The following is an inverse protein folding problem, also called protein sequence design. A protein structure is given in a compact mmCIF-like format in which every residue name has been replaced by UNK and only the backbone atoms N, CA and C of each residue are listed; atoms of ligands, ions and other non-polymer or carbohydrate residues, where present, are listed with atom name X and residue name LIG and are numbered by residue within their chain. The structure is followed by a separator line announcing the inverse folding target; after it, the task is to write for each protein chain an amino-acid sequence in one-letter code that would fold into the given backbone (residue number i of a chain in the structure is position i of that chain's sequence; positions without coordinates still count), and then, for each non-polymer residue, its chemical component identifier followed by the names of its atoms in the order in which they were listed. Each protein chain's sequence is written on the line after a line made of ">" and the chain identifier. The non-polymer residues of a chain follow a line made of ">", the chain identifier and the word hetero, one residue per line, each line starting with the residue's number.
data_IF_146907175335
#
_entry.id   IF_146907175335
#
_cell.length_a   1.000
_cell.length_b   1.000
_cell.length_c   1.000
_cell.angle_alpha   90.00
_cell.angle_beta   90.00
_cell.angle_gamma   90.00
#
_symmetry.space_group_name_H-M   'P 1'
#
loop_
_entity.id
_entity.type
_entity.pdbx_description
1 polymer ?
#
# COMPACT_ATOMS: atom_id res chain seq x y z
N UNK A 1 -34.49 9.25 -4.76
CA UNK A 1 -34.29 7.84 -4.40
C UNK A 1 -33.05 7.57 -4.96
N UNK A 2 -31.94 7.28 -4.17
CA UNK A 2 -30.93 6.61 -5.05
C UNK A 2 -31.65 4.69 -5.26
N UNK A 3 -31.11 4.39 -6.36
CA UNK A 3 -31.31 3.51 -6.89
C UNK A 3 -31.05 2.08 -6.31
N UNK A 4 -31.15 1.16 -6.19
CA UNK A 4 -30.48 -0.18 -5.67
C UNK A 4 -29.41 -0.46 -6.27
N UNK A 5 -29.02 -0.12 -7.29
CA UNK A 5 -28.15 -0.69 -8.14
C UNK A 5 -26.49 0.43 -7.83
N UNK A 6 -27.10 2.12 -7.71
CA UNK A 6 -25.90 3.04 -7.62
C UNK A 6 -25.50 2.37 -5.77
N UNK A 7 -26.36 2.14 -5.05
CA UNK A 7 -26.08 1.70 -3.39
C UNK A 7 -24.86 0.52 -3.35
N UNK A 8 -25.17 -0.56 -4.04
CA UNK A 8 -24.02 -1.68 -4.05
C UNK A 8 -22.98 -1.05 -4.82
N UNK A 9 -23.11 -0.06 -6.12
CA UNK A 9 -21.67 0.71 -6.34
C UNK A 9 -21.23 1.33 -5.66
N UNK A 10 -21.80 2.12 -4.59
CA UNK A 10 -21.30 3.08 -3.75
C UNK A 10 -20.96 2.11 -2.89
N UNK A 11 -20.87 0.86 -2.01
CA UNK A 11 -20.64 -0.07 -1.20
C UNK A 11 -19.13 -0.35 -1.36
N UNK A 12 -19.21 -0.80 -2.98
CA UNK A 12 -17.75 -1.67 -3.58
C UNK A 12 -17.09 -0.51 -3.15
N UNK A 13 -17.16 1.33 -3.87
CA UNK A 13 -16.05 2.10 -3.73
C UNK A 13 -16.17 2.46 -1.89
N UNK A 14 -16.50 2.44 -1.27
CA UNK A 14 -16.40 2.16 0.16
C UNK A 14 -14.99 1.13 0.63
N UNK A 15 -15.40 -0.17 -0.18
CA UNK A 15 -14.21 -0.93 0.17
C UNK A 15 -12.74 -0.63 -0.62
N UNK A 16 -12.83 0.10 -1.38
CA UNK A 16 -11.79 0.68 -2.01
C UNK A 16 -11.11 1.29 -0.83
N UNK A 17 -11.83 2.71 -0.95
CA UNK A 17 -11.48 3.96 0.11
C UNK A 17 -11.08 3.39 1.27
N UNK A 18 -11.57 2.56 2.31
CA UNK A 18 -11.45 1.99 3.44
C UNK A 18 -9.99 1.28 3.56
N UNK A 19 -9.67 0.94 2.64
CA UNK A 19 -8.10 0.27 2.58
C UNK A 19 -7.21 1.37 2.66
N UNK A 20 -7.69 2.81 1.69
CA UNK A 20 -6.95 3.85 1.86
C UNK A 20 -7.07 4.84 2.92
N UNK A 21 -8.27 5.01 3.89
CA UNK A 21 -8.20 5.63 5.23
C UNK A 21 -7.55 4.72 5.93
N UNK A 22 -7.50 3.61 5.94
CA UNK A 22 -6.85 2.58 7.05
C UNK A 22 -5.05 2.91 6.62
N UNK A 23 -4.49 2.73 5.81
CA UNK A 23 -3.01 3.46 5.63
C UNK A 23 -3.14 5.31 6.24
N UNK A 24 -3.49 5.69 5.59
CA UNK A 24 -4.12 7.32 5.89
C UNK A 24 -3.99 7.24 7.86
N UNK A 25 -4.64 6.26 8.49
CA UNK A 25 -4.79 6.37 10.00
C UNK A 25 -3.72 5.77 10.43
N UNK A 26 -3.08 5.00 9.92
CA UNK A 26 -1.83 4.73 10.47
C UNK A 26 -0.87 5.65 10.21
N UNK A 27 -0.87 6.52 8.98
CA UNK A 27 0.46 7.64 9.19
C UNK A 27 0.24 8.64 10.43
N UNK A 28 -1.47 8.98 10.61
CA UNK A 28 -1.58 10.01 10.71
C UNK A 28 -2.14 9.91 12.21
N UNK A 29 -2.22 8.76 12.75
CA UNK A 29 -2.17 8.30 13.81
C UNK A 29 -0.87 8.67 14.96
N UNK A 30 0.09 8.33 14.45
CA UNK A 30 1.74 8.96 15.18
C UNK A 30 2.01 10.09 15.53
N UNK A 31 2.42 10.42 16.29
CA UNK A 31 3.07 12.32 16.61
C UNK A 31 4.29 12.09 15.83
N UNK A 32 4.89 11.04 15.29
CA UNK A 32 5.65 10.85 14.66
C UNK A 32 5.75 10.05 13.04
N UNK A 33 5.45 9.83 12.54
CA UNK A 33 5.46 8.50 11.79
C UNK A 33 7.22 8.33 10.98
N UNK A 34 7.40 6.90 11.68
CA UNK A 34 8.47 6.17 11.53
C UNK A 34 8.51 5.57 10.39
N UNK A 35 9.90 6.00 9.68
CA UNK A 35 10.00 5.45 8.14
C UNK A 35 10.54 4.27 8.03
N UNK A 36 10.67 3.53 8.79
CA UNK A 36 10.32 1.86 8.62
C UNK A 36 8.95 1.39 8.53
N UNK A 37 7.92 1.87 8.75
CA UNK A 37 6.63 1.75 8.44
C UNK A 37 5.99 1.80 6.69
N UNK A 38 6.73 2.80 6.24
CA UNK A 38 6.81 3.11 5.25
C UNK A 38 6.57 2.01 3.96
N UNK A 39 7.56 1.06 4.17
CA UNK A 39 7.02 -0.29 2.70
C UNK A 39 6.56 -1.34 3.47
N UNK A 40 6.34 -1.74 4.71
CA UNK A 40 5.08 -2.70 4.79
C UNK A 40 3.81 -1.86 4.71
N UNK A 41 3.75 -0.74 4.97
CA UNK A 41 1.94 -0.03 4.51
C UNK A 41 1.94 0.24 3.70
N UNK A 42 2.58 0.67 2.58
CA UNK A 42 2.40 0.50 1.05
C UNK A 42 2.34 -1.09 0.17
N UNK A 43 2.91 -2.08 0.67
CA UNK A 43 2.80 -3.18 0.65
C UNK A 43 1.43 -3.98 0.96
N UNK A 44 1.16 -3.91 2.45
CA UNK A 44 -0.56 -4.18 2.63
C UNK A 44 -1.50 -3.50 2.12
N UNK A 45 -1.44 -2.01 1.67
CA UNK A 45 -2.69 -1.43 0.95
C UNK A 45 -2.53 -1.75 -0.02
N UNK A 46 -1.17 -2.34 -0.97
CA UNK A 46 -1.88 -2.96 -2.68
C UNK A 46 -2.08 -4.08 -2.23
N UNK A 47 -1.70 -5.01 -1.47
CA UNK A 47 -2.56 -6.62 -1.13
C UNK A 47 -3.58 -6.37 -0.59
N UNK A 48 -4.49 -5.68 0.50
CA UNK A 48 -5.65 -4.91 0.58
C UNK A 48 -6.32 -4.38 -0.68
N UNK A 49 -6.31 -3.85 -1.60
CA UNK A 49 -6.76 -3.79 -2.47
C UNK A 49 -6.84 -4.91 -3.57
N UNK A 50 -5.45 -5.36 -3.77
CA UNK A 50 -5.67 -6.44 -4.80
C UNK A 50 -7.05 -7.68 -4.23
N UNK A 51 -7.13 -7.89 -3.17
CA UNK A 51 -8.06 -8.65 -2.42
C UNK A 51 -9.47 -8.61 -2.66
N UNK A 52 -9.41 -7.50 -3.14
CA UNK A 52 -11.09 -7.17 -3.15
C UNK A 52 -11.83 -7.55 -4.20
N UNK A 53 -12.66 -8.59 -3.66
CA UNK A 53 -13.92 -8.76 -5.14
C UNK A 53 -14.53 -8.50 -5.54
N UNK A 54 -14.56 -7.36 -6.93
CA UNK A 54 -14.95 -6.37 -7.34
C UNK A 54 -15.96 -7.45 -8.27
N UNK A 55 -17.59 -7.00 -8.76
CA UNK A 55 -18.10 -7.90 -9.77
C UNK A 55 -18.51 -6.71 -10.56
N UNK A 56 -18.91 -5.76 -10.29
CA UNK A 56 -19.09 -4.16 -11.08
C UNK A 56 -17.76 -4.14 -11.94
N UNK A 57 -18.08 -3.75 -13.04
CA UNK A 57 -17.21 -3.17 -14.25
C UNK A 57 -16.91 -1.51 -14.03
N UNK A 58 -17.50 -0.78 -13.68
CA UNK A 58 -17.18 0.44 -13.23
C UNK A 58 -15.64 0.76 -12.16
N UNK A 59 -16.06 -0.46 -11.05
CA UNK A 59 -15.64 -0.33 -9.58
C UNK A 59 -13.99 -0.60 -9.76
N UNK A 60 -14.26 -2.31 -10.75
CA UNK A 60 -13.34 -2.94 -11.39
C UNK A 60 -11.91 -1.92 -12.02
N UNK A 61 -12.76 -0.87 -13.06
CA UNK A 61 -11.66 0.15 -13.59
C UNK A 61 -11.19 1.32 -12.61
N UNK A 62 -11.94 1.59 -11.48
CA UNK A 62 -11.72 2.45 -10.52
C UNK A 62 -10.18 2.02 -9.72
N UNK A 63 -10.22 0.84 -9.37
CA UNK A 63 -9.34 -0.20 -8.43
C UNK A 63 -8.03 -0.12 -9.40
N UNK A 64 -7.98 -0.49 -10.61
CA UNK A 64 -7.51 -0.60 -11.93
C UNK A 64 -6.31 0.91 -11.73
N UNK A 65 -6.94 1.41 -12.14
CA UNK A 65 -6.47 2.83 -11.78
C UNK A 65 -5.43 3.56 -10.56
N UNK A 66 -6.53 2.96 -10.00
CA UNK A 66 -5.84 3.50 -8.36
C UNK A 66 -4.73 2.83 -7.79
N UNK A 67 -4.74 1.42 -8.44
CA UNK A 67 -3.54 0.53 -8.32
C UNK A 67 -2.60 1.00 -9.43
N UNK A 68 -2.90 1.86 -10.53
CA UNK A 68 -1.64 2.28 -11.78
C UNK A 68 -0.56 3.73 -10.93
N UNK A 69 -1.80 4.37 -9.84
CA UNK A 69 -1.40 5.46 -9.60
C UNK A 69 -0.77 5.31 -8.58
N UNK A 70 -1.20 4.49 -7.45
CA UNK A 70 -0.06 4.28 -6.55
C UNK A 70 1.52 3.41 -6.95
N UNK A 71 1.26 2.33 -7.95
CA UNK A 71 2.64 2.06 -8.16
C UNK A 71 3.87 3.44 -9.04
N UNK A 72 2.40 4.33 -9.68
CA UNK A 72 3.68 5.30 -10.55
C UNK A 72 4.37 6.08 -9.41
N UNK A 73 3.53 6.14 -7.52
CA UNK A 73 3.71 7.35 -6.94
C UNK A 73 4.97 6.19 -6.04
N UNK A 74 4.23 5.26 -5.87
CA UNK A 74 5.27 4.34 -4.74
C UNK A 74 5.70 2.97 -5.08
N UNK A 75 5.80 2.81 -6.16
CA UNK A 75 6.49 1.53 -6.97
C UNK A 75 7.80 1.36 -6.35
N UNK A 76 8.76 2.42 -6.55
CA UNK A 76 10.09 2.72 -6.63
C UNK A 76 10.86 3.11 -4.94
N UNK A 77 9.82 2.76 -4.03
CA UNK A 77 9.72 2.91 -2.72
C UNK A 77 10.83 2.33 -2.23
N UNK A 78 10.83 1.01 -2.52
CA UNK A 78 11.96 0.16 -2.15
C UNK A 78 13.04 0.20 -2.98
N UNK A 79 13.76 1.16 -3.34
CA UNK A 79 14.91 0.97 -4.17
C UNK A 79 15.41 2.61 -3.64
N UNK A 80 14.56 2.93 -2.58
CA UNK A 80 14.92 4.33 -2.01
C UNK A 80 16.05 3.38 -0.96
N UNK A 81 17.08 3.83 -0.94
CA UNK A 81 17.95 3.11 -0.31
C UNK A 81 17.83 3.53 1.61
N UNK A 82 18.11 4.59 2.04
CA UNK A 82 17.12 5.11 3.78
C UNK A 82 15.89 4.62 4.03
N UNK A 83 14.83 4.66 3.05
CA UNK A 83 13.67 3.97 3.72
C UNK A 83 13.71 2.39 3.79
N UNK A 84 14.63 1.84 2.60
CA UNK A 84 14.69 0.29 2.65
C UNK A 84 15.73 -0.01 3.59
N UNK A 85 16.65 0.64 4.15
CA UNK A 85 17.54 0.06 5.63
C UNK A 85 16.89 0.28 6.30
N UNK A 86 15.94 1.87 6.66
CA UNK A 86 15.54 1.55 8.34
C UNK A 86 14.52 0.88 8.36
N UNK A 87 13.80 0.04 7.25
CA UNK A 87 12.67 -0.48 7.15
C UNK A 87 13.48 -2.02 7.39
N UNK A 88 14.35 -2.39 6.70
CA UNK A 88 15.40 -3.96 7.52
C UNK A 88 15.80 -3.27 9.12
N UNK A 89 16.36 -2.49 9.42
CA UNK A 89 16.98 -2.11 10.76
C UNK A 89 15.83 -2.68 11.58
N UNK A 90 14.24 -2.34 11.77
CA UNK A 90 13.28 -2.40 11.87
C UNK A 90 12.72 -3.82 12.68
N UNK A 91 13.22 -4.69 13.81
CA UNK A 91 13.14 -5.51 14.05
C UNK A 91 11.41 -6.03 14.03
N UNK A 92 10.62 -5.62 13.64
CA UNK A 92 9.30 -5.64 13.32
C UNK A 92 8.78 -5.96 11.55
N UNK A 93 9.99 -5.61 10.71
CA UNK A 93 9.31 -5.88 9.51
C UNK A 93 10.56 -6.79 9.11
N UNK A 94 11.65 -6.19 8.96
CA UNK A 94 12.73 -7.12 8.84
C UNK A 94 13.17 -6.97 6.91
N UNK A 95 12.93 -8.28 6.17
CA UNK A 95 12.86 -8.43 4.97
C UNK A 95 10.97 -8.72 4.86
N UNK A 96 10.05 -8.62 5.10
CA UNK A 96 9.19 -9.89 4.90
C UNK A 96 8.25 -8.81 4.25
N UNK A 97 8.27 -7.35 3.63
CA UNK A 97 7.35 -6.31 2.72
C UNK A 97 7.99 -6.23 1.66
N UNK A 98 9.01 -6.73 1.23
CA UNK A 98 9.77 -6.09 0.13
C UNK A 98 9.37 -7.13 -0.93
N UNK A 99 8.70 -6.61 -1.88
CA UNK A 99 8.62 -7.71 -3.10
C UNK A 99 10.12 -7.19 -4.09
N UNK A 100 10.62 -6.55 -4.24
CA UNK A 100 11.78 -6.58 -5.12
C UNK A 100 12.93 -7.10 -4.15
N UNK A 101 13.76 -8.36 -4.82
CA UNK A 101 14.27 -8.79 -4.07
C UNK A 101 16.25 -8.06 -4.40
N UNK A 102 16.03 -7.66 -5.47
CA UNK A 102 17.22 -6.77 -5.80
C UNK A 102 17.61 -5.42 -4.69
N UNK A 103 16.23 -4.69 -4.87
CA UNK A 103 16.51 -3.68 -3.76
C UNK A 103 17.06 -3.96 -2.54
N UNK A 104 15.80 -5.18 -1.71
CA UNK A 104 16.59 -5.42 -0.76
C UNK A 104 18.29 -5.95 -0.71
N UNK A 105 18.79 -6.68 -1.45
CA UNK A 105 20.15 -7.07 -1.01
C UNK A 105 21.14 -6.09 -1.42
N UNK A 106 20.34 -4.85 -2.04
CA UNK A 106 21.25 -3.89 -2.39
C UNK A 106 21.20 -2.98 -0.64
N UNK A 107 20.08 -2.89 -0.14
CA UNK A 107 20.19 -2.26 1.37
C UNK A 107 20.67 -3.17 2.30
N UNK A 108 20.69 -4.41 2.51
CA UNK A 108 21.38 -5.15 3.04
C UNK A 108 22.51 -4.81 2.99
N UNK A 109 23.24 -4.85 1.59
CA UNK A 109 25.29 -4.67 1.18
C UNK A 109 25.25 -3.50 1.54
N UNK A 110 24.53 -2.21 2.45
CA UNK A 110 24.93 -1.06 2.49
C UNK A 110 24.88 -0.80 4.40
N UNK A 111 24.22 -2.08 5.04
CA UNK A 111 23.80 -2.33 6.31
C UNK A 111 25.67 -2.69 7.18
N UNK A 112 26.12 -2.39 6.28
CA UNK A 112 27.68 -3.10 7.09
C UNK A 112 28.57 -2.37 7.27
#
# INVERSE_FOLDING_TARGET
>A
MLTGMELTILTSLLDILQSLEAATKETSGDKYCSSSKVIPLVHCMISNLKNIVIEESLIKEVQKRTLTEINKLMGAIEQVSALAIVAILDPRFKLLHFEDSLACANAVSKIK
#
